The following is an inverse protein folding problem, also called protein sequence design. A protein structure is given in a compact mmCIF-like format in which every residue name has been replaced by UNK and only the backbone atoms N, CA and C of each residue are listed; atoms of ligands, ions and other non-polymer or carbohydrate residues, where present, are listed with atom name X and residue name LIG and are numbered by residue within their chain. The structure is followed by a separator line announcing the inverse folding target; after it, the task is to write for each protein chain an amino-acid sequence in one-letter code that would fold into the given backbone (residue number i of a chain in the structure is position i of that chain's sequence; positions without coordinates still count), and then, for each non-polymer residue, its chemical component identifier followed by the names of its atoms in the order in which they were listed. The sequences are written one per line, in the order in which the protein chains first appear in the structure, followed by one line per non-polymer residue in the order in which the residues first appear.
data_IF_028276551272
#
_entry.id   IF_028276551272
#
_cell.length_a   1.000
_cell.length_b   1.000
_cell.length_c   1.000
_cell.angle_alpha   90.00
_cell.angle_beta   90.00
_cell.angle_gamma   90.00
#
_symmetry.space_group_name_H-M   'P 1'
#
loop_
_entity.id
_entity.type
_entity.pdbx_description
1 polymer ?
#
# COMPACT_ATOMS: atom_id res chain seq x y z
N UNK A 1 32.40 -2.32 -43.98
CA UNK A 1 31.07 -2.46 -44.34
C UNK A 1 30.20 -3.29 -43.19
N UNK A 2 30.82 -3.50 -42.48
CA UNK A 2 30.13 -4.08 -40.67
C UNK A 2 29.40 -2.68 -39.70
N UNK A 3 30.28 -1.78 -39.76
CA UNK A 3 29.44 -1.06 -38.96
C UNK A 3 29.21 0.22 -38.94
N UNK A 4 29.06 -0.06 -40.60
CA UNK A 4 28.19 1.43 -41.87
C UNK A 4 26.29 0.24 -41.46
N UNK A 5 26.76 -1.20 -41.41
CA UNK A 5 25.11 -1.88 -41.52
C UNK A 5 24.64 -1.52 -40.02
N UNK A 6 25.06 -1.89 -38.95
CA UNK A 6 25.66 -1.38 -37.33
C UNK A 6 24.85 -0.29 -37.31
N UNK A 7 25.15 0.57 -37.71
CA UNK A 7 25.09 2.38 -37.74
C UNK A 7 23.33 2.28 -37.97
N UNK A 8 23.46 1.62 -39.82
CA UNK A 8 21.96 1.96 -40.07
C UNK A 8 21.03 1.03 -39.90
N UNK A 9 21.10 -0.38 -38.98
CA UNK A 9 19.79 -0.53 -37.99
C UNK A 9 19.92 -0.02 -36.86
N UNK A 10 21.07 0.90 -36.06
CA UNK A 10 20.87 1.05 -34.80
C UNK A 10 19.69 2.55 -35.09
N UNK A 11 20.29 3.69 -36.35
CA UNK A 11 19.27 4.57 -36.79
C UNK A 11 17.80 4.10 -36.96
N UNK A 12 18.03 3.00 -38.01
CA UNK A 12 16.57 2.18 -38.08
C UNK A 12 15.51 2.15 -36.67
N UNK A 13 16.32 1.03 -35.59
CA UNK A 13 15.78 0.90 -34.46
C UNK A 13 15.36 2.66 -33.43
N UNK A 14 16.76 3.04 -33.33
CA UNK A 14 16.08 4.44 -32.33
C UNK A 14 15.11 5.09 -33.40
N UNK A 15 14.64 5.21 -34.63
CA UNK A 15 14.18 6.08 -34.73
C UNK A 15 12.14 5.46 -35.52
N UNK A 16 12.33 3.66 -35.34
CA UNK A 16 11.12 2.93 -35.51
C UNK A 16 10.76 2.00 -34.40
N UNK A 17 11.65 1.60 -33.25
CA UNK A 17 11.08 0.77 -32.71
C UNK A 17 12.14 1.20 -31.15
N UNK A 18 11.89 2.17 -30.85
CA UNK A 18 12.66 2.66 -29.45
C UNK A 18 12.06 2.38 -28.66
N UNK A 19 12.54 1.87 -27.23
CA UNK A 19 12.32 1.31 -26.15
C UNK A 19 12.20 1.92 -24.84
N UNK A 20 11.54 2.09 -23.83
CA UNK A 20 11.40 2.77 -22.45
C UNK A 20 13.04 2.34 -22.06
N UNK A 21 13.34 3.22 -20.74
CA UNK A 21 14.24 2.84 -20.29
C UNK A 21 13.77 1.58 -19.72
N UNK A 22 15.13 1.01 -18.58
CA UNK A 22 14.53 0.07 -17.24
C UNK A 22 15.75 1.01 -16.58
N UNK A 23 14.69 0.44 -14.80
CA UNK A 23 15.48 1.26 -14.09
C UNK A 23 15.66 -0.54 -13.00
N UNK A 24 16.68 -0.50 -12.55
CA UNK A 24 16.74 -1.36 -11.43
C UNK A 24 16.64 -0.72 -9.85
N UNK A 25 15.57 -1.69 -9.11
CA UNK A 25 15.53 -1.23 -7.66
C UNK A 25 16.55 -0.45 -6.80
N UNK A 26 16.53 0.40 -6.45
CA UNK A 26 17.39 0.69 -5.41
C UNK A 26 17.20 0.90 -4.28
N UNK A 27 18.30 -0.24 -4.06
CA UNK A 27 18.36 -0.31 -2.22
C UNK A 27 19.60 0.32 -1.87
N UNK A 28 19.60 0.97 -0.77
CA UNK A 28 20.60 1.41 -0.15
C UNK A 28 20.77 1.10 1.38
N UNK A 29 21.91 0.40 2.10
CA UNK A 29 21.70 0.10 3.56
C UNK A 29 23.22 0.63 3.77
N UNK A 30 23.46 1.71 5.02
CA UNK A 30 25.15 1.60 5.70
C UNK A 30 25.03 2.63 6.29
N UNK A 31 24.06 3.64 6.07
CA UNK A 31 24.28 5.54 6.47
C UNK A 31 23.08 5.60 7.92
N UNK A 32 23.63 5.20 9.17
CA UNK A 32 22.55 5.48 10.33
C UNK A 32 22.54 6.73 10.26
N UNK A 33 23.63 7.71 9.87
CA UNK A 33 23.08 9.47 10.17
C UNK A 33 23.24 10.16 8.60
N UNK A 34 23.31 11.08 8.12
CA UNK A 34 23.19 12.28 7.33
C UNK A 34 22.66 11.34 5.97
N UNK A 35 23.00 12.39 4.94
CA UNK A 35 22.29 11.94 3.61
C UNK A 35 22.60 10.46 3.02
N UNK A 36 22.18 9.89 2.59
CA UNK A 36 22.31 8.65 1.62
C UNK A 36 22.29 9.13 -0.22
N UNK A 37 23.78 8.50 -0.21
CA UNK A 37 24.15 8.81 -1.81
C UNK A 37 24.02 7.34 -2.29
N UNK A 38 23.34 7.61 -3.74
CA UNK A 38 23.12 6.61 -4.59
C UNK A 38 23.28 6.74 -6.22
N UNK A 39 22.87 5.54 -7.08
CA UNK A 39 22.75 5.53 -8.50
C UNK A 39 21.22 4.72 -8.79
N UNK A 40 20.87 5.74 -9.95
CA UNK A 40 19.08 5.55 -10.16
C UNK A 40 19.49 4.29 -11.42
N UNK A 41 20.69 4.00 -11.90
CA UNK A 41 21.09 2.84 -12.85
C UNK A 41 19.85 2.25 -13.60
N UNK A 42 19.59 3.36 -14.70
CA UNK A 42 18.60 3.60 -15.61
C UNK A 42 19.45 3.08 -16.69
N UNK A 43 18.84 2.48 -17.60
CA UNK A 43 19.83 2.09 -19.26
C UNK A 43 18.54 2.01 -20.38
N UNK A 44 18.74 3.13 -21.35
CA UNK A 44 17.97 2.72 -22.38
C UNK A 44 19.11 1.89 -23.60
N UNK A 45 18.04 0.85 -23.81
CA UNK A 45 18.10 0.22 -24.83
C UNK A 45 18.81 0.76 -26.25
N UNK A 46 18.64 1.41 -26.64
CA UNK A 46 19.12 2.32 -28.01
C UNK A 46 20.10 2.91 -27.49
N UNK A 47 20.29 3.25 -26.34
CA UNK A 47 21.90 4.02 -26.12
C UNK A 47 21.62 5.40 -25.95
N UNK A 48 19.83 5.56 -25.74
CA UNK A 48 19.66 7.52 -25.74
C UNK A 48 19.56 8.45 -24.38
N UNK A 49 20.05 9.84 -24.74
CA UNK A 49 19.97 10.23 -23.36
C UNK A 49 19.19 10.64 -22.38
N UNK A 50 19.44 9.79 -21.33
CA UNK A 50 18.25 9.56 -20.36
C UNK A 50 17.96 10.95 -19.56
N UNK A 51 16.96 11.26 -19.45
CA UNK A 51 16.53 12.42 -18.33
C UNK A 51 16.15 12.11 -17.49
N UNK A 52 16.87 12.50 -15.54
CA UNK A 52 15.87 12.03 -14.56
C UNK A 52 15.03 12.55 -13.85
N UNK A 53 13.89 12.45 -12.94
CA UNK A 53 13.21 13.40 -12.49
C UNK A 53 12.47 12.67 -11.10
N UNK A 54 12.52 13.40 -10.46
CA UNK A 54 11.88 12.57 -8.86
C UNK A 54 10.44 12.73 -9.25
N UNK A 55 9.30 11.97 -9.14
CA UNK A 55 8.20 12.20 -8.98
C UNK A 55 7.33 11.65 -8.06
N UNK A 56 8.33 11.30 -7.01
CA UNK A 56 7.04 11.09 -5.67
C UNK A 56 8.51 11.59 -4.94
N UNK A 57 8.41 12.18 -3.86
CA UNK A 57 9.47 12.79 -2.80
C UNK A 57 9.21 11.24 -1.52
N UNK A 58 10.09 11.65 -1.10
CA UNK A 58 10.22 10.51 0.60
C UNK A 58 9.08 11.11 1.41
N UNK A 59 8.58 10.53 1.94
CA UNK A 59 7.71 10.58 3.06
C UNK A 59 8.29 11.39 4.41
N UNK A 60 9.74 10.90 4.74
CA UNK A 60 10.52 11.51 5.83
C UNK A 60 11.89 12.37 5.20
N UNK A 61 12.15 12.46 4.34
CA UNK A 61 12.88 13.18 3.66
C UNK A 61 13.15 13.38 2.18
N UNK A 62 14.16 14.22 1.61
CA UNK A 62 13.88 14.77 -0.18
C UNK A 62 15.07 14.40 -0.28
N UNK A 63 14.53 13.90 -1.96
CA UNK A 63 15.48 13.45 -2.81
C UNK A 63 15.91 14.37 -3.91
N UNK A 64 17.22 14.60 -4.39
CA UNK A 64 17.61 15.40 -5.45
C UNK A 64 18.40 14.07 -6.18
N UNK A 65 18.08 14.55 -7.89
CA UNK A 65 18.87 13.82 -8.98
C UNK A 65 19.69 14.47 -9.79
N UNK A 66 20.35 14.18 -10.55
CA UNK A 66 21.68 14.78 -11.18
C UNK A 66 20.93 14.45 -12.13
N UNK A 67 22.20 14.94 -13.25
CA UNK A 67 21.95 14.40 -15.08
C UNK A 67 22.83 13.27 -15.01
N UNK A 68 23.20 13.13 -14.34
CA UNK A 68 24.35 11.84 -14.43
C UNK A 68 23.08 10.29 -13.74
N UNK A 69 22.44 10.58 -12.86
CA UNK A 69 21.34 9.79 -12.49
C UNK A 69 21.76 9.55 -10.84
N UNK A 70 22.81 9.92 -10.47
CA UNK A 70 23.16 9.95 -9.37
C UNK A 70 21.93 10.51 -8.27
N UNK A 71 21.61 10.42 -7.32
CA UNK A 71 21.03 10.76 -6.06
C UNK A 71 21.30 11.07 -4.82
N UNK A 72 20.95 12.14 -4.04
CA UNK A 72 21.31 12.58 -2.81
C UNK A 72 19.61 12.30 -1.93
N UNK A 73 19.65 11.35 -0.93
CA UNK A 73 18.39 11.41 0.19
C UNK A 73 18.75 11.84 1.07
N UNK A 74 17.75 13.10 1.56
CA UNK A 74 18.59 14.05 2.69
C UNK A 74 17.07 13.99 3.73
N UNK A 75 17.37 13.05 5.12
CA UNK A 75 15.83 12.99 5.80
C UNK A 75 15.99 14.23 6.44
N UNK A 76 14.61 14.47 7.17
CA UNK A 76 13.97 15.38 7.77
C UNK A 76 14.25 15.24 9.15
N UNK A 77 14.95 14.06 9.88
CA UNK A 77 15.44 14.24 10.77
C UNK A 77 16.26 12.53 10.86
N UNK A 78 17.59 13.47 10.82
CA UNK A 78 19.13 12.94 10.46
C UNK A 78 19.44 11.91 11.54
N UNK A 79 18.55 11.69 12.73
CA UNK A 79 18.64 11.20 14.19
C UNK A 79 17.66 10.27 14.35
N UNK A 80 16.93 9.82 13.43
CA UNK A 80 15.96 9.06 13.62
C UNK A 80 16.00 7.56 12.93
N UNK A 81 15.81 6.29 13.09
CA UNK A 81 15.49 5.24 12.22
C UNK A 81 14.44 5.53 11.15
N UNK A 82 14.76 5.29 9.87
CA UNK A 82 13.61 5.97 8.67
C UNK A 82 13.85 4.80 8.00
N UNK A 83 12.64 4.26 7.73
CA UNK A 83 12.19 3.46 6.44
C UNK A 83 11.12 4.16 5.49
N UNK A 84 11.52 4.65 4.38
CA UNK A 84 11.06 5.52 3.32
C UNK A 84 11.02 5.23 2.23
N UNK A 85 10.76 5.23 0.96
CA UNK A 85 10.41 5.37 -0.27
C UNK A 85 10.47 6.84 -1.54
N UNK A 86 10.88 6.68 -2.35
CA UNK A 86 10.33 7.37 -3.35
C UNK A 86 10.47 7.16 -4.85
N UNK A 87 10.07 7.84 -6.29
CA UNK A 87 9.79 7.40 -7.11
C UNK A 87 10.54 8.61 -7.85
N UNK A 88 11.21 7.63 -9.12
CA UNK A 88 11.82 8.79 -9.92
C UNK A 88 11.38 7.90 -11.25
N UNK A 89 11.74 9.00 -12.36
CA UNK A 89 11.42 8.36 -13.91
C UNK A 89 12.63 8.70 -14.43
N UNK A 90 13.08 7.87 -15.54
CA UNK A 90 14.10 7.95 -16.38
C UNK A 90 13.14 8.08 -17.92
N UNK A 91 13.33 9.31 -18.33
CA UNK A 91 12.95 9.45 -19.96
C UNK A 91 14.10 9.54 -20.91
N UNK A 92 13.61 8.53 -21.74
CA UNK A 92 14.51 8.73 -23.49
C UNK A 92 14.25 10.11 -23.97
N UNK A 93 15.26 10.25 -24.57
CA UNK A 93 15.27 11.92 -25.26
C UNK A 93 15.43 11.81 -26.54
N UNK A 94 15.14 10.48 -27.23
CA UNK A 94 15.03 10.09 -28.62
C UNK A 94 13.87 10.73 -29.39
N UNK A 95 13.61 9.92 -30.78
CA UNK A 95 12.11 10.11 -31.56
C UNK A 95 11.85 8.68 -31.06
N UNK A 96 10.23 9.08 -30.26
CA UNK A 96 9.80 8.12 -29.54
C UNK A 96 8.43 7.24 -30.11
N UNK A 97 9.17 7.54 -31.60
CA UNK A 97 7.96 6.09 -32.41
C UNK A 97 8.75 4.86 -32.55
N UNK A 98 7.56 4.27 -31.95
CA UNK A 98 8.21 2.71 -32.15
C UNK A 98 6.32 2.12 -32.87
N UNK A 99 7.11 1.22 -34.22
CA UNK A 99 5.71 0.86 -34.96
C UNK A 99 5.64 -0.31 -34.55
N UNK A 100 5.58 -0.76 -33.56
CA UNK A 100 4.95 -1.89 -32.73
C UNK A 100 4.42 -1.73 -31.42
N UNK A 101 4.69 -0.52 -31.01
CA UNK A 101 3.78 -0.07 -29.70
C UNK A 101 4.03 1.55 -30.27
N UNK A 102 2.53 2.17 -30.62
CA UNK A 102 3.00 3.71 -31.53
C UNK A 102 2.32 4.65 -30.20
N UNK A 103 1.84 4.09 -29.01
CA UNK A 103 1.45 4.75 -27.61
C UNK A 103 2.43 4.42 -26.46
N UNK A 104 3.29 3.83 -26.84
CA UNK A 104 4.72 3.72 -25.64
C UNK A 104 4.71 5.13 -25.07
N UNK A 105 4.99 5.12 -23.56
CA UNK A 105 5.40 6.35 -22.52
C UNK A 105 6.88 6.46 -22.94
N UNK A 106 7.37 7.37 -23.49
CA UNK A 106 8.74 8.01 -23.15
C UNK A 106 9.38 7.89 -22.05
N UNK A 107 8.76 7.73 -21.12
CA UNK A 107 9.40 7.55 -19.41
C UNK A 107 8.85 6.13 -19.33
N UNK A 108 9.82 5.29 -18.23
CA UNK A 108 10.10 4.69 -17.09
C UNK A 108 9.84 5.05 -15.53
N UNK A 109 9.33 4.31 -14.76
CA UNK A 109 9.35 4.62 -13.62
C UNK A 109 9.77 3.75 -12.45
N UNK A 110 10.37 4.19 -11.66
CA UNK A 110 11.10 2.94 -10.33
C UNK A 110 10.91 3.51 -9.06
N UNK A 111 10.86 2.73 -8.05
CA UNK A 111 11.43 3.27 -7.04
C UNK A 111 11.78 2.72 -5.77
N UNK A 112 12.55 4.03 -5.43
CA UNK A 112 13.66 3.91 -4.79
C UNK A 112 13.16 3.43 -3.17
N UNK A 113 14.40 2.57 -2.10
CA UNK A 113 13.98 2.44 -0.87
C UNK A 113 14.92 2.98 -0.40
N UNK A 114 14.66 3.87 0.61
CA UNK A 114 15.65 4.07 2.15
C UNK A 114 15.55 3.21 3.43
N UNK A 115 16.83 2.76 3.79
CA UNK A 115 16.64 1.87 5.37
C UNK A 115 17.78 2.54 5.82
N UNK A 116 17.17 3.67 6.49
CA UNK A 116 18.53 4.58 7.31
C UNK A 116 18.07 3.94 8.81
N UNK A 117 18.57 2.46 8.83
CA UNK A 117 18.71 2.12 10.05
C UNK A 117 20.17 1.22 10.45
N UNK A 118 20.03 1.22 11.71
CA UNK A 118 21.26 0.04 12.38
C UNK A 118 21.48 -0.53 11.11
N UNK A 119 22.90 -1.34 11.12
CA UNK A 119 23.51 -2.79 10.28
C UNK A 119 22.75 -3.69 11.30
N UNK A 120 22.12 -4.67 10.18
CA UNK A 120 20.86 -5.80 11.16
C UNK A 120 19.69 -5.40 12.13
N UNK A 121 19.38 -4.31 11.60
CA UNK A 121 17.77 -3.93 12.01
C UNK A 121 17.11 -4.92 10.53
N UNK A 122 16.33 -5.95 11.77
CA UNK A 122 15.01 -6.59 11.08
C UNK A 122 14.25 -5.66 9.80
N UNK A 123 14.26 -6.18 8.57
CA UNK A 123 13.64 -5.06 7.48
C UNK A 123 12.03 -5.95 7.03
N UNK A 124 11.71 -5.41 6.56
CA UNK A 124 10.04 -5.99 5.72
C UNK A 124 10.77 -5.86 3.78
N UNK A 125 10.75 -6.73 3.42
CA UNK A 125 10.91 -6.16 1.86
C UNK A 125 9.59 -7.42 1.10
N UNK A 126 9.32 -6.58 -0.22
CA UNK A 126 9.15 -7.13 -1.63
C UNK A 126 9.47 -7.73 -1.97
N UNK A 127 8.51 -8.81 -2.73
CA UNK A 127 8.57 -9.09 -4.02
C UNK A 127 7.16 -9.48 -4.87
N UNK A 128 7.11 -8.25 -5.65
CA UNK A 128 5.80 -8.61 -6.67
C UNK A 128 5.98 -9.20 -8.15
N UNK A 129 5.84 -10.66 -8.15
CA UNK A 129 4.96 -11.49 -9.52
C UNK A 129 4.11 -11.05 -10.22
N UNK A 130 4.05 -10.29 -11.38
CA UNK A 130 3.18 -9.78 -12.03
C UNK A 130 2.84 -11.33 -13.08
N UNK A 131 1.71 -11.58 -13.19
CA UNK A 131 0.83 -12.60 -13.67
C UNK A 131 -0.26 -12.57 -14.95
N UNK A 132 -1.49 -12.95 -14.88
CA UNK A 132 -2.36 -12.41 -15.52
C UNK A 132 -2.39 -10.93 -15.53
N UNK A 133 -2.72 -10.44 -16.99
CA UNK A 133 -3.58 -9.21 -17.06
C UNK A 133 -1.73 -7.84 -16.61
N UNK A 134 -0.41 -8.75 -16.59
CA UNK A 134 0.83 -7.85 -16.38
C UNK A 134 0.72 -6.88 -17.29
N UNK A 135 0.05 -6.68 -18.24
CA UNK A 135 0.16 -5.93 -19.65
C UNK A 135 -0.79 -4.25 -19.27
N UNK A 136 -1.44 -4.86 -17.96
CA UNK A 136 -2.61 -3.34 -17.53
C UNK A 136 -1.43 -2.97 -16.52
N UNK A 137 -0.55 -3.20 -16.17
CA UNK A 137 0.46 -2.36 -14.79
C UNK A 137 1.83 -2.14 -15.72
N UNK A 138 1.29 -0.61 -15.98
CA UNK A 138 2.11 0.35 -16.33
C UNK A 138 3.44 0.51 -15.25
N UNK A 139 4.32 0.99 -16.05
CA UNK A 139 6.02 0.97 -14.87
C UNK A 139 5.45 2.20 -13.94
N UNK A 140 4.63 3.13 -14.44
CA UNK A 140 4.16 3.70 -12.66
C UNK A 140 3.44 3.07 -12.01
N UNK A 141 2.20 2.46 -12.11
CA UNK A 141 1.69 1.50 -11.19
C UNK A 141 2.54 0.48 -10.39
N UNK A 142 3.58 0.20 -11.24
CA UNK A 142 3.88 -1.16 -10.16
C UNK A 142 5.20 -0.15 -9.54
N UNK A 143 5.84 1.30 -10.04
CA UNK A 143 6.59 2.01 -8.82
C UNK A 143 5.67 2.90 -8.07
N UNK A 144 4.52 2.75 -7.98
CA UNK A 144 3.49 3.08 -6.88
C UNK A 144 3.28 2.09 -5.97
N UNK A 145 3.26 0.79 -6.17
CA UNK A 145 2.72 -0.55 -5.24
C UNK A 145 3.62 -0.77 -4.70
N UNK A 146 5.44 -0.70 -5.05
CA UNK A 146 6.36 -0.92 -4.64
C UNK A 146 7.18 0.22 -3.52
N UNK A 147 6.59 1.37 -4.01
CA UNK A 147 6.86 2.63 -3.20
C UNK A 147 6.25 2.86 -1.90
N UNK A 148 4.56 2.19 -1.84
CA UNK A 148 3.21 1.71 -1.34
C UNK A 148 3.36 1.22 -0.27
N UNK A 149 4.07 -0.28 -0.94
CA UNK A 149 4.63 -1.12 0.25
C UNK A 149 5.55 -0.74 1.20
N UNK A 150 6.72 -0.32 0.96
CA UNK A 150 7.55 0.39 1.42
C UNK A 150 7.21 1.33 2.21
N UNK A 151 6.88 1.90 1.88
CA UNK A 151 6.02 3.28 2.84
C UNK A 151 4.91 3.03 3.92
N UNK A 152 4.33 1.60 3.46
CA UNK A 152 3.49 0.94 5.00
C UNK A 152 4.36 0.44 5.71
N UNK A 153 5.68 -0.49 4.97
CA UNK A 153 6.53 -1.45 6.41
C UNK A 153 7.05 -0.06 7.41
N UNK A 154 7.41 1.17 6.90
CA UNK A 154 7.68 1.67 7.97
C UNK A 154 7.26 2.34 9.15
N UNK A 155 5.96 2.00 9.23
CA UNK A 155 4.98 1.82 10.40
C UNK A 155 5.28 0.88 11.22
N UNK A 156 5.90 -0.46 10.55
CA UNK A 156 5.70 -1.47 11.63
C UNK A 156 7.92 -1.90 11.93
N UNK A 157 7.80 -2.42 13.45
CA UNK A 157 9.44 -2.37 13.38
C UNK A 157 8.98 -3.88 13.65
N UNK A 158 9.43 -4.89 12.41
CA UNK A 158 9.67 -6.29 12.66
C UNK A 158 11.13 -6.96 13.02
N UNK A 159 10.70 -7.99 13.84
CA UNK A 159 11.59 -9.02 15.28
C UNK A 159 12.73 -9.58 13.95
N UNK A 160 11.90 -9.56 12.74
CA UNK A 160 12.88 -10.50 11.75
C UNK A 160 12.75 -10.12 10.16
N UNK A 161 13.82 -10.21 9.68
CA UNK A 161 14.10 -10.32 8.35
C UNK A 161 13.07 -11.34 7.09
N UNK A 162 12.23 -10.42 6.85
CA UNK A 162 10.98 -11.38 5.86
C UNK A 162 11.38 -10.40 4.39
N UNK A 163 10.98 -11.60 3.70
CA UNK A 163 10.79 -11.05 2.09
C UNK A 163 9.23 -11.29 1.71
N UNK A 164 7.96 -10.50 1.45
CA UNK A 164 6.78 -10.97 1.30
C UNK A 164 6.75 -11.03 0.06
N UNK A 165 5.97 -12.24 -0.90
CA UNK A 165 5.90 -12.66 -2.13
C UNK A 165 4.36 -12.10 -2.28
N UNK A 166 4.06 -11.57 -3.46
CA UNK A 166 2.88 -11.79 -3.94
C UNK A 166 2.88 -11.90 -5.29
N UNK A 167 1.70 -12.45 -5.62
CA UNK A 167 1.13 -12.74 -6.93
C UNK A 167 -0.03 -11.51 -7.28
N UNK A 168 0.73 -11.07 -8.42
CA UNK A 168 -0.71 -9.93 -8.66
C UNK A 168 -0.58 -10.22 -10.09
N UNK A 169 -1.84 -9.76 -10.12
CA UNK A 169 -2.58 -9.69 -11.53
C UNK A 169 -3.53 -8.53 -11.64
N UNK A 170 -3.80 -8.39 -13.05
CA UNK A 170 -4.91 -6.68 -13.88
C UNK A 170 -5.59 -7.71 -14.35
N UNK A 171 -6.93 -6.47 -14.35
CA UNK A 171 -7.84 -6.79 -14.84
C UNK A 171 -8.36 -5.61 -15.59
N UNK A 172 -9.64 -5.67 -16.26
CA UNK A 172 -9.72 -4.11 -17.41
C UNK A 172 -11.38 -4.67 -17.36
N UNK A 173 -12.12 -4.02 -16.03
CA UNK A 173 -13.51 -4.48 -15.91
C UNK A 173 -14.07 -3.57 -15.53
N UNK A 174 -15.18 -2.87 -16.09
CA UNK A 174 -16.00 -1.42 -16.61
C UNK A 174 -17.41 -1.71 -15.60
N UNK A 175 -17.34 -2.70 -15.56
CA UNK A 175 -18.83 -3.85 -14.85
C UNK A 175 -18.34 -4.25 -13.75
N UNK A 176 -17.49 -4.47 -12.99
CA UNK A 176 -16.67 -5.16 -11.33
C UNK A 176 -16.53 -4.10 -10.07
N UNK A 177 -17.59 -4.11 -9.48
CA UNK A 177 -17.64 -3.06 -8.67
C UNK A 177 -16.15 -3.08 -7.85
N UNK A 178 -15.35 -3.66 -7.99
CA UNK A 178 -14.44 -4.10 -6.70
C UNK A 178 -13.10 -3.01 -7.76
N UNK A 179 -12.54 -2.23 -6.88
CA UNK A 179 -11.42 -1.43 -7.83
C UNK A 179 -9.77 -2.01 -7.60
N UNK A 180 -9.78 -2.94 -6.50
CA UNK A 180 -8.65 -3.91 -6.11
C UNK A 180 -8.83 -4.69 -4.90
N UNK A 181 -8.24 -5.95 -4.85
CA UNK A 181 -8.20 -6.48 -3.97
C UNK A 181 -6.98 -7.04 -3.33
N UNK A 182 -6.53 -7.19 -1.53
CA UNK A 182 -5.52 -8.23 -1.85
C UNK A 182 -5.91 -9.20 -0.60
N UNK A 183 -5.12 -10.38 -0.45
CA UNK A 183 -5.93 -11.44 0.49
C UNK A 183 -4.27 -12.01 0.87
N UNK A 184 -4.42 -13.01 1.98
CA UNK A 184 -3.16 -13.76 2.33
C UNK A 184 -4.19 -14.55 3.19
N UNK A 185 -3.57 -16.20 2.48
CA UNK A 185 -4.40 -16.98 3.26
C UNK A 185 -3.88 -17.44 4.53
N UNK A 186 -5.08 -18.24 5.35
CA UNK A 186 -5.02 -18.51 7.14
C UNK A 186 -3.83 -19.60 7.27
N UNK A 187 -3.07 -19.27 8.50
CA UNK A 187 -2.01 -20.65 8.86
C UNK A 187 -2.35 -21.51 9.19
N UNK A 188 -3.67 -21.79 9.52
CA UNK A 188 -5.23 -22.75 10.33
C UNK A 188 -6.32 -22.39 10.20
N UNK A 189 -6.81 -23.63 9.68
CA UNK A 189 -8.57 -23.60 9.29
C UNK A 189 -9.38 -24.07 10.78
N UNK A 190 -8.95 -23.42 11.90
CA UNK A 190 -9.53 -23.76 12.96
C UNK A 190 -9.08 -22.95 14.29
N UNK A 191 -9.78 -22.22 15.09
CA UNK A 191 -9.89 -21.26 15.94
C UNK A 191 -9.34 -19.99 15.39
N UNK A 192 -8.82 -18.94 15.85
CA UNK A 192 -8.30 -17.83 15.62
C UNK A 192 -6.90 -18.32 14.90
N UNK A 193 -6.66 -17.66 13.40
CA UNK A 193 -5.72 -18.08 12.83
C UNK A 193 -4.94 -16.22 12.52
N UNK A 194 -3.55 -16.24 12.16
CA UNK A 194 -3.18 -15.04 11.35
C UNK A 194 -2.87 -15.93 9.68
N UNK A 195 -3.21 -14.29 9.25
CA UNK A 195 -2.58 -15.15 7.36
C UNK A 195 -1.33 -15.33 7.72
N UNK A 196 -0.86 -15.93 6.19
CA UNK A 196 0.15 -16.13 5.78
C UNK A 196 1.24 -14.55 6.01
N UNK A 197 0.78 -14.07 5.95
CA UNK A 197 1.87 -12.44 5.54
C UNK A 197 2.08 -11.86 6.95
N UNK A 198 0.91 -12.03 7.74
CA UNK A 198 0.80 -11.83 9.15
C UNK A 198 2.20 -12.39 10.22
N UNK A 199 1.60 -13.51 9.84
CA UNK A 199 2.49 -15.00 10.77
C UNK A 199 3.99 -14.58 10.46
N UNK A 200 4.20 -14.68 9.17
CA UNK A 200 5.65 -14.59 8.18
C UNK A 200 6.44 -13.25 9.32
N UNK A 201 5.46 -11.70 9.34
CA UNK A 201 5.85 -10.50 9.64
C UNK A 201 6.12 -10.96 11.08
N UNK A 202 5.41 -11.53 11.77
CA UNK A 202 5.37 -11.45 13.50
C UNK A 202 6.59 -12.22 13.90
N UNK A 203 6.70 -13.64 12.92
CA UNK A 203 7.59 -14.84 13.46
C UNK A 203 8.75 -15.13 12.75
N UNK A 204 8.92 -14.46 11.46
CA UNK A 204 9.63 -14.75 10.51
C UNK A 204 9.87 -16.25 10.31
N UNK A 205 8.48 -17.30 10.26
CA UNK A 205 8.19 -18.34 9.47
C UNK A 205 7.35 -18.66 8.54
N UNK A 206 7.74 -19.03 7.22
CA UNK A 206 7.26 -18.97 6.09
C UNK A 206 6.56 -20.03 5.99
N UNK A 207 4.96 -20.06 6.42
CA UNK A 207 3.91 -21.15 6.50
C UNK A 207 3.13 -21.57 5.21
N UNK A 208 3.83 -21.31 3.90
CA UNK A 208 3.18 -21.79 2.55
C UNK A 208 4.25 -22.18 1.56
N UNK A 209 5.51 -22.07 2.33
CA UNK A 209 6.69 -22.69 1.67
C UNK A 209 7.11 -21.68 0.20
N UNK A 210 6.73 -22.16 -1.10
CA UNK A 210 7.01 -21.43 -1.94
C UNK A 210 5.70 -20.47 -2.87
N UNK A 211 5.00 -21.15 -1.99
CA UNK A 211 3.68 -20.13 -2.95
C UNK A 211 4.06 -18.67 -2.65
N UNK A 212 3.18 -18.10 -3.38
CA UNK A 212 3.16 -16.48 -2.96
C UNK A 212 2.20 -16.38 -1.75
N UNK A 213 2.94 -15.47 -0.65
CA UNK A 213 2.29 -15.22 0.80
C UNK A 213 1.44 -14.61 0.49
N UNK A 214 0.79 -13.54 -0.45
CA UNK A 214 -0.34 -12.86 -0.90
C UNK A 214 -0.63 -12.64 -2.05
N UNK A 215 -1.81 -12.70 -2.56
CA UNK A 215 -2.34 -12.16 -3.70
C UNK A 215 -2.80 -10.45 -3.84
N UNK A 216 -2.64 -10.26 -5.14
CA UNK A 216 -3.16 -8.72 -5.25
C UNK A 216 -3.54 -8.94 -6.80
N UNK A 217 -5.01 -8.11 -6.66
CA UNK A 217 -5.67 -8.44 -7.78
C UNK A 217 -6.25 -6.86 -8.06
N UNK A 218 -5.74 -6.15 -9.28
CA UNK A 218 -6.12 -4.69 -9.86
C UNK A 218 -7.27 -4.51 -10.64
N UNK A 219 -8.01 -3.34 -10.62
CA UNK A 219 -8.88 -3.45 -11.91
C UNK A 219 -8.48 -1.87 -12.48
N UNK A 220 -7.95 -1.76 -14.04
CA UNK A 220 -7.53 -1.15 -14.44
C UNK A 220 -8.34 -0.53 -15.32
N UNK A 221 -9.89 -1.21 -15.62
CA UNK A 221 -11.08 -0.69 -16.16
C UNK A 221 -11.51 0.65 -15.00
N UNK A 222 -11.06 1.38 -13.99
CA UNK A 222 -11.09 2.82 -13.66
C UNK A 222 -9.99 3.74 -13.59
N UNK A 223 -10.44 4.61 -13.60
CA UNK A 223 -9.34 6.10 -13.67
C UNK A 223 -8.59 5.91 -12.29
N UNK A 224 -7.23 6.33 -12.50
CA UNK A 224 -5.82 6.06 -11.42
C UNK A 224 -5.09 7.06 -11.60
N UNK A 225 -4.98 7.68 -10.10
CA UNK A 225 -4.13 8.93 -9.90
C UNK A 225 -2.74 7.94 -9.21
N UNK A 226 -1.21 8.63 -10.24
CA UNK A 226 -0.18 8.21 -8.93
C UNK A 226 0.51 9.38 -8.65
N UNK A 227 1.87 8.75 -7.80
CA UNK A 227 2.54 9.75 -7.20
C UNK A 227 1.64 10.73 -6.31
N UNK A 228 2.17 12.13 -6.50
CA UNK A 228 1.94 12.92 -6.31
C UNK A 228 0.24 13.75 -6.97
N UNK A 229 -0.38 13.20 -7.95
CA UNK A 229 -1.32 13.41 -8.50
C UNK A 229 -2.44 12.65 -8.50
N UNK A 230 -3.30 13.09 -8.30
CA UNK A 230 -4.70 12.75 -8.43
C UNK A 230 -5.79 13.13 -9.46
N UNK A 231 -6.11 13.04 -10.45
CA UNK A 231 -6.75 13.45 -11.57
C UNK A 231 -8.23 13.13 -10.56
N UNK A 232 -8.77 14.84 -10.89
CA UNK A 232 -10.28 14.73 -11.11
C UNK A 232 -11.63 13.28 -11.71
N UNK A 233 -11.99 12.43 -10.72
CA UNK A 233 -12.31 11.70 -11.29
C UNK A 233 -11.63 10.22 -11.45
N UNK A 234 -10.62 10.31 -10.91
CA UNK A 234 -9.61 8.57 -11.02
C UNK A 234 -9.09 8.92 -8.68
N UNK A 235 -9.08 7.13 -8.83
CA UNK A 235 -9.27 7.04 -7.44
C UNK A 235 -7.59 7.18 -7.29
N UNK A 236 -7.50 7.74 -5.90
CA UNK A 236 -5.71 7.67 -5.63
C UNK A 236 -5.35 5.85 -5.33
N UNK A 237 -4.13 6.04 -6.09
CA UNK A 237 -3.55 4.27 -6.12
C UNK A 237 -2.74 4.15 -4.81
N UNK A 238 -2.36 4.80 -4.43
CA UNK A 238 -1.82 4.91 -3.68
C UNK A 238 -2.64 4.65 -1.63
N UNK A 239 -3.49 5.42 -1.66
CA UNK A 239 -4.64 5.05 -0.56
C UNK A 239 -5.18 3.53 -0.81
N UNK A 240 -5.52 3.38 -2.06
CA UNK A 240 -6.05 2.18 -2.57
C UNK A 240 -4.93 0.90 -2.07
N UNK A 241 -4.04 1.37 -2.21
CA UNK A 241 -2.84 0.18 -2.17
C UNK A 241 -2.27 -0.03 -1.11
N UNK A 242 -2.33 1.02 0.20
CA UNK A 242 -2.06 0.71 1.34
C UNK A 242 -3.03 -0.35 2.27
N UNK A 243 -4.19 0.48 2.10
CA UNK A 243 -5.89 -0.53 2.26
C UNK A 243 -5.75 -1.91 2.27
N UNK A 244 -5.56 -2.12 0.92
CA UNK A 244 -5.73 -3.56 0.17
C UNK A 244 -4.17 -4.50 0.61
N UNK A 245 -3.04 -3.52 0.97
CA UNK A 245 -1.97 -4.06 1.88
C UNK A 245 -2.03 -4.34 3.06
N UNK A 246 -3.14 -3.92 3.93
CA UNK A 246 -3.20 -3.89 5.18
C UNK A 246 -4.17 -5.32 5.60
N UNK A 247 -4.83 -5.58 4.55
CA UNK A 247 -5.96 -6.91 5.14
C UNK A 247 -5.02 -7.81 4.41
N UNK A 248 -4.28 -7.90 4.03
CA UNK A 248 -3.26 -8.83 3.59
C UNK A 248 -1.95 -9.15 5.10
N UNK A 249 -2.10 -8.01 5.91
CA UNK A 249 -1.81 -7.70 7.62
C UNK A 249 -2.23 -8.09 8.45
N UNK A 250 -3.92 -8.74 8.23
CA UNK A 250 -4.77 -9.60 9.08
C UNK A 250 -5.85 -8.04 9.75
N UNK A 251 -5.80 -7.16 9.17
CA UNK A 251 -6.58 -6.16 9.23
C UNK A 251 -8.28 -7.05 8.68
N UNK A 252 -8.50 -8.21 8.63
CA UNK A 252 -9.26 -9.00 7.56
C UNK A 252 -10.71 -10.11 8.51
N UNK A 253 -11.50 -10.06 8.40
CA UNK A 253 -12.59 -10.28 9.06
C UNK A 253 -12.82 -11.64 8.13
N UNK A 254 -12.95 -13.12 8.95
CA UNK A 254 -14.19 -14.28 8.07
C UNK A 254 -15.03 -14.44 8.31
N UNK A 255 -15.96 -13.92 9.25
CA UNK A 255 -17.38 -13.22 10.00
C UNK A 255 -18.15 -12.88 8.91
N UNK A 256 -18.86 -14.08 8.10
CA UNK A 256 -19.68 -13.66 7.28
C UNK A 256 -21.31 -13.46 7.78
N UNK A 257 -22.57 -13.55 6.95
CA UNK A 257 -23.69 -13.31 6.98
C UNK A 257 -24.09 -14.28 7.94
N UNK A 258 -25.33 -13.68 8.89
CA UNK A 258 -26.17 -14.54 10.00
C UNK A 258 -26.36 -15.54 8.96
N UNK A 259 -26.36 -16.70 10.07
CA UNK A 259 -26.39 -18.30 9.41
C UNK A 259 -25.07 -18.93 8.94
N UNK A 260 -24.66 -18.27 8.50
CA UNK A 260 -23.21 -18.50 7.67
C UNK A 260 -22.09 -19.06 8.79
N UNK A 261 -22.34 -18.65 10.03
CA UNK A 261 -20.91 -18.40 11.26
C UNK A 261 -20.98 -19.67 11.97
N UNK A 262 -20.86 -21.06 11.70
CA UNK A 262 -20.86 -22.25 11.96
C UNK A 262 -19.68 -23.07 12.21
N UNK A 263 -18.60 -22.27 11.32
CA UNK A 263 -17.68 -23.30 11.31
C UNK A 263 -16.34 -22.24 11.94
N UNK A 264 -15.64 -23.01 13.11
CA UNK A 264 -14.64 -22.42 13.90
C UNK A 264 -13.75 -21.90 13.05
N UNK A 265 -13.28 -20.87 12.24
CA UNK A 265 -12.62 -21.10 11.61
C UNK A 265 -12.11 -19.13 11.52
N UNK A 266 -11.31 -18.88 12.22
CA UNK A 266 -11.68 -17.01 12.23
C UNK A 266 -10.54 -16.43 12.11
N UNK A 267 -10.34 -15.22 11.85
CA UNK A 267 -8.85 -14.72 12.04
C UNK A 267 -8.61 -14.25 13.11
N UNK A 268 -7.17 -13.59 13.67
CA UNK A 268 -6.94 -12.50 14.81
C UNK A 268 -7.78 -11.47 14.86
N UNK A 269 -8.26 -11.04 14.11
CA UNK A 269 -8.78 -10.15 13.92
C UNK A 269 -10.03 -9.74 14.80
N UNK A 270 -10.92 -11.17 14.11
CA UNK A 270 -12.04 -11.49 14.78
C UNK A 270 -11.99 -11.65 15.88
N UNK A 271 -11.06 -12.41 16.98
CA UNK A 271 -11.28 -13.02 18.01
C UNK A 271 -11.13 -11.23 18.89
N UNK A 272 -10.91 -9.73 18.49
CA UNK A 272 -11.41 -8.88 19.08
C UNK A 272 -12.88 -8.24 18.69
N UNK A 273 -13.77 -9.04 17.47
CA UNK A 273 -14.97 -8.49 18.28
C UNK A 273 -15.75 -8.73 18.92
N UNK A 274 -16.32 -7.18 19.54
CA UNK A 274 -17.44 -7.14 20.28
C UNK A 274 -19.08 -6.84 19.93
N UNK A 275 -19.66 -6.66 21.24
CA UNK A 275 -20.78 -5.41 20.81
C UNK A 275 -20.39 -4.08 21.20
N UNK A 276 -21.20 -3.18 20.95
CA UNK A 276 -20.73 -1.92 21.32
C UNK A 276 -20.82 -1.75 22.47
N UNK A 277 -21.30 -2.67 24.16
CA UNK A 277 -20.80 -2.28 25.15
C UNK A 277 -19.70 -3.10 25.64
N UNK A 278 -18.67 -3.90 24.41
CA UNK A 278 -17.75 -4.18 24.60
C UNK A 278 -17.88 -5.63 25.08
N UNK A 279 -18.31 -6.44 25.24
CA UNK A 279 -18.98 -8.16 25.28
C UNK A 279 -18.51 -8.32 24.07
N UNK A 280 -17.74 -9.40 24.66
CA UNK A 280 -17.17 -10.87 23.21
C UNK A 280 -18.48 -11.04 22.56
N UNK A 281 -17.95 -11.25 21.30
CA UNK A 281 -19.26 -11.83 20.27
C UNK A 281 -19.20 -13.66 20.29
N UNK A 282 -18.22 -14.11 20.51
CA UNK A 282 -17.23 -15.30 20.52
C UNK A 282 -17.52 -16.31 22.33
N UNK A 283 -18.05 -17.22 22.43
CA UNK A 283 -18.10 -17.63 23.66
C UNK A 283 -17.33 -18.76 23.30
N UNK A 284 -17.97 -20.18 24.02
CA UNK A 284 -17.17 -21.53 24.09
C UNK A 284 -16.26 -21.84 24.99
N UNK A 285 -16.06 -22.84 25.55
CA UNK A 285 -14.50 -23.69 26.12
C UNK A 285 -13.54 -23.03 25.71
N UNK A 286 -13.62 -22.84 24.35
CA UNK A 286 -12.09 -22.39 23.55
C UNK A 286 -12.61 -21.16 23.12
N UNK A 287 -13.63 -20.04 23.30
CA UNK A 287 -13.87 -19.16 23.08
C UNK A 287 -14.03 -18.67 21.45
N UNK A 288 -14.19 -19.84 20.85
CA UNK A 288 -14.20 -19.38 19.41
C UNK A 288 -15.59 -20.00 18.74
N UNK A 289 -16.93 -19.93 19.58
CA UNK A 289 -18.40 -20.28 19.08
C UNK A 289 -18.70 -18.90 18.86
N UNK A 290 -19.20 -18.62 17.67
CA UNK A 290 -19.39 -17.31 17.25
C UNK A 290 -21.66 -17.31 17.65
N UNK A 291 -21.57 -16.29 18.80
CA UNK A 291 -22.98 -16.02 19.39
C UNK A 291 -23.75 -15.39 18.10
N UNK A 292 -24.59 -16.61 17.91
CA UNK A 292 -26.05 -15.81 17.04
C UNK A 292 -26.68 -15.31 17.12
N UNK A 293 -27.05 -14.97 18.82
CA UNK A 293 -27.59 -13.92 19.19
C UNK A 293 -27.52 -12.79 18.51
N UNK A 294 -25.91 -12.17 18.31
CA UNK A 294 -25.47 -11.20 17.78
C UNK A 294 -25.41 -10.83 16.31
N UNK A 295 -26.07 -11.90 15.41
CA UNK A 295 -26.95 -11.84 13.91
C UNK A 295 -27.07 -10.68 13.56
N UNK A 296 -28.36 -9.83 14.35
CA UNK A 296 -28.73 -8.64 13.99
C UNK A 296 -27.32 -7.52 14.00
N UNK A 297 -26.39 -7.76 14.87
CA UNK A 297 -25.25 -6.45 14.93
C UNK A 297 -24.72 -7.02 13.35
N UNK A 298 -24.53 -7.59 12.75
CA UNK A 298 -23.41 -7.96 11.62
C UNK A 298 -24.33 -7.18 10.38
N UNK A 299 -25.45 -6.63 10.72
CA UNK A 299 -26.26 -5.38 9.40
C UNK A 299 -26.59 -4.15 10.01
N UNK A 300 -25.70 -4.04 11.46
CA UNK A 300 -26.78 -3.02 12.53
C UNK A 300 -26.19 -1.33 12.45
N UNK A 301 -25.34 -1.45 11.62
CA UNK A 301 -24.95 -0.23 10.66
C UNK A 301 -24.40 0.34 12.26
N UNK A 302 -24.28 2.26 12.15
CA UNK A 302 -23.59 2.79 13.34
C UNK A 302 -24.36 2.11 14.85
N UNK A 303 -25.84 2.09 14.59
CA UNK A 303 -26.50 2.03 15.95
C UNK A 303 -26.70 0.67 16.69
N UNK A 304 -26.33 -0.16 16.03
CA UNK A 304 -26.52 -1.91 16.39
C UNK A 304 -25.20 -2.83 15.74
N UNK A 305 -24.43 -1.59 15.53
CA UNK A 305 -22.93 -2.56 14.44
C UNK A 305 -22.18 -3.51 15.56
N UNK A 306 -21.45 -4.57 14.46
CA UNK A 306 -20.29 -4.50 15.34
C UNK A 306 -18.60 -3.62 15.54
N UNK A 307 -18.44 -4.18 16.41
CA UNK A 307 -17.11 -3.43 16.74
C UNK A 307 -15.91 -3.99 16.91
N UNK A 308 -14.58 -3.12 17.23
CA UNK A 308 -13.35 -3.75 17.47
C UNK A 308 -13.22 -3.70 19.08
N UNK A 309 -12.50 -4.20 19.33
CA UNK A 309 -12.53 -4.19 21.06
C UNK A 309 -11.53 -4.51 21.50
N UNK A 310 -10.09 -4.41 20.57
CA UNK A 310 -8.54 -4.37 21.33
C UNK A 310 -8.46 -3.06 21.64
N UNK A 311 -7.78 -3.34 22.80
CA UNK A 311 -7.43 -2.19 24.06
C UNK A 311 -6.16 -1.20 23.26
N UNK A 312 -5.70 -1.06 22.61
CA UNK A 312 -4.95 -0.21 22.37
C UNK A 312 -6.01 0.51 21.21
N UNK A 313 -6.76 -0.11 20.05
CA UNK A 313 -7.33 0.34 19.48
C UNK A 313 -8.84 1.28 20.35
N UNK A 314 -9.09 0.76 21.24
CA UNK A 314 -9.89 1.62 22.07
C UNK A 314 -9.50 2.69 23.10
N UNK A 315 -8.19 2.69 23.48
CA UNK A 315 -7.05 3.45 24.06
C UNK A 315 -7.38 4.53 22.83
N UNK A 316 -7.13 4.75 21.74
CA UNK A 316 -7.03 5.47 20.93
C UNK A 316 -8.35 5.74 20.17
N UNK A 317 -9.55 5.19 20.68
CA UNK A 317 -10.85 5.38 20.10
C UNK A 317 -11.54 6.07 21.67
N UNK A 318 -10.59 6.74 22.93
CA UNK A 318 -11.29 7.48 23.94
C UNK A 318 -11.76 6.23 24.68
N UNK A 319 -11.16 5.52 24.93
CA UNK A 319 -11.80 3.96 25.96
C UNK A 319 -12.94 3.56 24.82
N UNK A 320 -13.09 3.56 23.97
CA UNK A 320 -14.75 2.81 23.26
C UNK A 320 -14.50 1.89 22.57
N UNK A 321 -14.95 0.93 21.94
CA UNK A 321 -14.91 0.02 21.08
C UNK A 321 -14.90 0.83 19.75
N UNK A 322 -14.54 0.23 18.50
CA UNK A 322 -14.26 0.59 17.08
C UNK A 322 -15.41 0.23 16.63
N UNK A 323 -15.96 1.30 16.08
CA UNK A 323 -17.17 0.68 14.64
C UNK A 323 -16.64 0.35 13.54
N UNK A 324 -16.83 -0.77 13.47
CA UNK A 324 -16.78 -1.80 12.25
C UNK A 324 -17.95 -1.50 10.89
N UNK A 325 -17.88 -1.64 9.85
CA UNK A 325 -19.07 -1.68 9.22
C UNK A 325 -19.69 -2.80 8.86
N UNK A 326 -20.83 -2.40 8.91
CA UNK A 326 -22.07 -3.27 9.23
C UNK A 326 -22.59 -3.22 8.68
N UNK A 327 -22.76 -3.01 6.90
CA UNK A 327 -23.85 -2.32 6.53
C UNK A 327 -25.24 -3.10 6.43
N UNK A 328 -25.86 -2.82 5.92
CA UNK A 328 -28.08 -3.34 5.17
C UNK A 328 -28.34 -2.91 4.07
N UNK A 329 -28.75 -3.64 3.38
CA UNK A 329 -27.73 -5.28 3.26
C UNK A 329 -26.42 -5.56 3.21
N UNK A 330 -26.04 -6.91 4.17
CA UNK A 330 -24.96 -7.25 3.86
C UNK A 330 -24.04 -7.37 2.88
N UNK A 331 -22.34 -6.89 2.96
CA UNK A 331 -22.04 -6.87 1.92
C UNK A 331 -20.86 -8.05 1.92
N UNK A 332 -20.94 -8.76 1.21
CA UNK A 332 -19.55 -9.87 0.89
C UNK A 332 -18.52 -9.76 0.93
N UNK A 333 -17.03 -9.58 1.89
CA UNK A 333 -15.81 -9.47 1.66
C UNK A 333 -15.35 -7.58 2.01
N UNK A 334 -16.60 -7.18 2.44
CA UNK A 334 -16.32 -5.77 3.28
C UNK A 334 -16.93 -5.78 4.54
N UNK A 335 -18.14 -6.18 4.74
CA UNK A 335 -18.90 -5.97 6.06
C UNK A 335 -17.91 -6.85 7.57
N UNK A 336 -17.51 -6.27 8.23
CA UNK A 336 -16.19 -6.34 9.52
C UNK A 336 -15.14 -6.20 8.94
N UNK A 337 -14.59 -6.60 7.86
CA UNK A 337 -13.18 -5.67 7.54
C UNK A 337 -12.86 -4.65 7.41
N UNK A 338 -13.65 -3.57 7.70
CA UNK A 338 -13.47 -2.21 7.70
C UNK A 338 -13.99 -1.86 8.43
N UNK A 339 -13.79 -0.21 9.05
CA UNK A 339 -14.04 1.10 10.13
C UNK A 339 -15.23 1.43 9.36
N UNK A 340 -15.85 1.73 10.00
CA UNK A 340 -17.84 1.72 9.63
C UNK A 340 -17.48 3.13 8.89
N UNK A 341 -18.37 3.26 7.51
CA UNK A 341 -18.38 4.52 6.58
C UNK A 341 -19.44 5.70 6.97
N UNK A 342 -20.14 5.34 7.35
CA UNK A 342 -21.29 6.05 8.49
C UNK A 342 -20.72 6.87 9.59
N UNK A 343 -19.49 6.36 10.30
CA UNK A 343 -19.55 7.11 11.27
C UNK A 343 -17.84 7.50 11.10
N UNK A 344 -16.83 7.12 10.09
CA UNK A 344 -15.81 7.50 9.79
C UNK A 344 -15.92 8.49 8.70
N UNK A 345 -16.64 10.17 8.33
CA UNK A 345 -16.73 10.50 7.34
C UNK A 345 -15.67 12.06 7.27
N UNK A 346 -15.78 12.65 6.27
CA UNK A 346 -14.84 13.75 5.57
C UNK A 346 -13.76 14.20 6.30
N UNK A 347 -13.26 14.88 7.24
CA UNK A 347 -12.10 14.57 7.69
C UNK A 347 -11.58 13.68 8.82
N UNK A 348 -12.76 13.13 8.80
CA UNK A 348 -12.57 11.85 10.10
C UNK A 348 -12.51 10.12 9.27
N UNK A 349 -12.39 10.29 8.14
CA UNK A 349 -12.38 8.84 7.15
C UNK A 349 -10.72 8.75 7.28
N UNK A 350 -10.90 7.45 7.62
CA UNK A 350 -9.82 6.69 7.51
C UNK A 350 -8.97 6.05 6.18
N UNK A 351 -7.99 5.02 7.10
CA UNK A 351 -7.70 4.52 5.36
C UNK A 351 -8.42 3.20 5.23
N UNK A 352 -8.92 2.53 6.20
CA UNK A 352 -9.36 1.10 6.56
C UNK A 352 -11.20 1.50 5.95
N UNK A 353 -11.84 2.64 5.95
CA UNK A 353 -13.03 2.96 5.77
C UNK A 353 -13.52 1.84 4.38
N UNK A 354 -14.57 0.82 4.35
CA UNK A 354 -15.12 0.24 3.29
C UNK A 354 -15.13 0.94 1.69
N UNK A 355 -15.22 2.24 1.43
CA UNK A 355 -16.16 2.90 0.50
C UNK A 355 -14.56 4.27 0.37
N UNK A 356 -14.43 4.24 -1.14
CA UNK A 356 -13.33 5.48 -1.28
C UNK A 356 -14.23 5.45 -2.56
N UNK A 357 -13.71 7.25 -2.59
CA UNK A 357 -13.95 8.34 -3.66
C UNK A 357 -13.01 8.80 -4.61
N UNK A 358 -13.19 9.23 -5.46
CA UNK A 358 -12.52 9.86 -6.69
C UNK A 358 -11.42 11.14 -6.16
N UNK A 359 -10.56 10.87 -6.19
CA UNK A 359 -9.98 11.95 -5.64
C UNK A 359 -8.56 11.81 -4.88
N UNK A 360 -7.82 12.98 -4.20
CA UNK A 360 -6.74 12.57 -3.24
C UNK A 360 -7.15 11.45 -2.17
N UNK A 361 -7.03 10.36 -1.51
CA UNK A 361 -7.35 9.42 -0.59
C UNK A 361 -6.89 9.84 0.60
N UNK A 362 -7.12 8.78 1.99
CA UNK A 362 -6.17 9.21 2.80
C UNK A 362 -4.89 7.95 2.55
N UNK A 363 -3.60 8.84 2.92
CA UNK A 363 -2.45 8.05 2.47
C UNK A 363 -1.33 7.78 3.95
N UNK A 364 -2.13 7.59 5.10
CA UNK A 364 -1.45 7.42 6.63
C UNK A 364 -2.73 6.69 7.25
N UNK A 365 -1.95 5.89 8.55
CA UNK A 365 -2.53 5.23 9.35
C UNK A 365 -2.97 6.35 10.55
N UNK A 366 -4.62 6.22 10.98
CA UNK A 366 -5.02 6.61 12.15
C UNK A 366 -4.33 6.11 13.07
N UNK A 367 -4.42 6.82 14.01
CA UNK A 367 -4.10 6.33 15.65
C UNK A 367 -4.95 4.96 16.11
N UNK A 368 -6.11 5.21 15.52
CA UNK A 368 -7.06 3.60 15.23
C UNK A 368 -6.22 2.70 14.62
N UNK A 369 -6.21 2.90 13.40
CA UNK A 369 -5.66 1.60 12.82
C UNK A 369 -4.57 1.18 13.36
N UNK A 370 -3.73 1.99 13.87
CA UNK A 370 -2.12 1.73 14.21
C UNK A 370 -2.12 0.82 15.66
N UNK A 371 -3.56 1.53 16.49
CA UNK A 371 -4.39 0.33 17.68
C UNK A 371 -4.48 -0.92 17.28
N UNK A 372 -5.31 -0.88 16.02
CA UNK A 372 -5.46 -2.30 15.13
C UNK A 372 -4.01 -3.08 15.16
N UNK A 373 -3.21 -2.78 14.29
CA UNK A 373 -2.26 -3.40 14.38
C UNK A 373 -1.47 -3.79 15.64
N UNK A 374 -1.54 -2.97 16.48
CA UNK A 374 -1.03 -3.48 17.54
C UNK A 374 -1.55 -4.64 18.49
N UNK A 375 -2.91 -4.22 18.49
CA UNK A 375 -3.76 -5.35 18.92
C UNK A 375 -3.51 -6.71 18.39
N UNK A 376 -3.25 -6.80 16.86
CA UNK A 376 -3.14 -8.03 16.09
C UNK A 376 -1.75 -8.17 16.21
N UNK A 377 -0.86 -7.68 17.43
CA UNK A 377 0.32 -8.53 17.36
C UNK A 377 1.54 -7.53 17.17
N UNK A 378 1.36 -6.53 15.99
CA UNK A 378 2.34 -5.92 15.89
C UNK A 378 3.21 -4.89 16.77
N UNK A 379 4.38 -4.92 16.71
CA UNK A 379 5.17 -3.69 17.13
C UNK A 379 5.24 -2.63 16.06
N UNK A 380 5.20 -1.27 16.58
CA UNK A 380 4.30 -0.44 15.50
C UNK A 380 5.85 0.86 15.97
N UNK A 381 6.28 1.54 14.83
CA UNK A 381 6.91 2.56 15.41
C UNK A 381 6.58 3.50 16.43
N UNK A 382 7.46 3.97 17.56
CA UNK A 382 7.31 5.02 18.28
C UNK A 382 6.96 6.54 17.99
N UNK A 383 7.32 6.78 16.98
CA UNK A 383 6.60 8.52 16.39
C UNK A 383 6.38 7.95 14.87
N UNK A 384 5.23 8.31 14.66
CA UNK A 384 4.89 8.63 13.30
C UNK A 384 4.90 9.60 12.81
N UNK A 385 6.05 9.98 11.91
CA UNK A 385 6.97 11.62 12.06
C UNK A 385 5.12 11.96 11.43
N UNK A 386 5.02 13.38 11.66
CA UNK A 386 4.14 14.06 11.82
C UNK A 386 4.20 14.66 10.63
N UNK A 387 3.88 14.31 9.07
CA UNK A 387 3.64 15.19 7.89
C UNK A 387 3.48 16.70 8.02
N UNK A 388 4.45 17.26 8.53
CA UNK A 388 4.15 19.07 8.39
C UNK A 388 3.85 19.28 6.93
N UNK A 389 2.52 19.54 6.98
CA UNK A 389 1.52 19.78 6.07
C UNK A 389 1.78 21.71 5.88
N UNK A 390 3.20 21.43 4.71
CA UNK A 390 3.11 22.67 4.56
C UNK A 390 2.42 23.78 3.73
N UNK A 391 1.71 24.32 4.42
CA UNK A 391 0.25 25.47 3.93
C UNK A 391 1.08 26.58 3.08
N UNK A 392 1.79 26.49 1.81
CA UNK A 392 1.89 27.66 1.53
C UNK A 392 0.88 28.44 0.62
N UNK A 393 0.61 29.09 1.68
CA UNK A 393 0.33 30.86 0.59
C UNK A 393 -1.21 31.08 -0.14
N UNK A 394 -1.84 31.59 0.71
CA UNK A 394 -3.14 32.28 0.40
C UNK A 394 -2.77 33.79 0.71
N UNK A 395 -2.90 34.30 -0.80
CA UNK A 395 -2.04 35.53 -1.15
C UNK A 395 -3.42 36.76 -0.72
N UNK A 396 -2.58 37.86 0.47
CA UNK A 396 -3.84 38.59 0.92
C UNK A 396 -3.78 39.76 -0.56
N UNK A 397 -4.94 39.64 -1.01
CA UNK A 397 -5.26 40.59 -1.69
C UNK A 397 -5.88 41.89 -1.33
N UNK A 398 -5.36 42.37 -1.04
CA UNK A 398 -6.03 44.09 -0.16
C UNK A 398 -6.31 44.61 -0.56
N UNK A 399 -7.97 44.32 -0.55
CA UNK A 399 -9.03 45.26 -1.24
C UNK A 399 -8.07 47.07 -1.08
N UNK A 400 -8.14 47.60 -2.20
CA UNK A 400 -8.03 49.06 -1.95
C UNK A 400 -9.60 50.01 -2.06
N UNK A 401 -9.65 50.80 -1.33
CA UNK A 401 -10.70 51.55 -1.21
C UNK A 401 -10.85 52.84 -2.65
N UNK A 402 -11.89 52.71 -2.97
CA UNK A 402 -12.35 53.88 -3.79
C UNK A 402 -13.17 53.90 -4.01
#
# INVERSE_FOLDING_TARGET
MQGLFEGAALLVRRTFFNEAPKVTPVQLTGEVTGPITGKIGATDPEGDRLVYKVTQQGHYGTVAVDAAGNYTYTPNDPGSNIVDSFVVSATDTGPHINLLNWFRTSSTYAAGSIYQEPVGTPKITYTFTYGNGSQFWSSAARAELAATAIYLSSYFEPQHNVNITYSVTGQYSLAGATLASAGSDLISESGFASTVVQNKILTGVDSNGSAADGTIDWNFGYGWGYFTTVPGGSYDFQSTAMHELLHTYGFLSVVDKAGNNTVENWTVFDSHMVDKNGNSVFFGPDGTTFNTAYNPNLTGGVSNGMYFGGANAMAANGGNPVPLYSPNPWESGSSMSHLNDDYYTGANEKLMNASSDTGLGVRTLSTIEIGIMKDLGYTMVSASPTVAVLFIGLMLVRRRRQ
#
